data_IF_882387593215
#
_entry.id   IF_882387593215
#
_cell.length_a   1.000
_cell.length_b   1.000
_cell.length_c   1.000
_cell.angle_alpha   90.00
_cell.angle_beta   90.00
_cell.angle_gamma   90.00
#
_symmetry.space_group_name_H-M   'P 1'
#
loop_
_entity.id
_entity.type
_entity.pdbx_description
1 polymer ?
#
# COMPACT_ATOMS: atom_id res chain seq x y z
N UNK A 1 -47.73 -6.44 -53.55
CA UNK A 1 -47.76 -6.99 -51.94
C UNK A 1 -46.49 -7.00 -51.69
N UNK A 2 -45.25 -5.73 -51.94
CA UNK A 2 -44.39 -5.96 -51.43
C UNK A 2 -43.87 -5.34 -50.06
N UNK A 3 -43.27 -6.34 -49.16
CA UNK A 3 -42.78 -6.21 -48.05
C UNK A 3 -41.94 -5.57 -47.81
N UNK A 4 -41.83 -4.48 -47.01
CA UNK A 4 -40.36 -3.33 -46.84
C UNK A 4 -39.90 -4.13 -45.76
N UNK A 5 -38.01 -4.21 -45.40
CA UNK A 5 -37.51 -4.96 -44.41
C UNK A 5 -37.67 -3.64 -43.70
N UNK A 6 -38.10 -3.68 -42.32
CA UNK A 6 -38.15 -3.63 -41.28
C UNK A 6 -36.68 -3.76 -40.43
N UNK A 7 -36.48 -2.16 -40.67
CA UNK A 7 -34.82 -1.80 -40.34
C UNK A 7 -34.59 -1.41 -38.93
N UNK A 8 -34.22 -2.68 -38.12
CA UNK A 8 -33.89 -2.15 -36.42
C UNK A 8 -32.47 -1.92 -35.90
N UNK A 9 -32.44 -0.73 -35.88
CA UNK A 9 -31.72 0.60 -35.53
C UNK A 9 -31.41 -0.10 -33.86
N UNK A 10 -30.11 -0.82 -34.09
CA UNK A 10 -29.48 -0.82 -32.68
C UNK A 10 -29.09 0.29 -32.32
N UNK A 11 -29.82 1.04 -31.19
CA UNK A 11 -28.92 2.18 -30.78
C UNK A 11 -27.81 1.03 -29.73
N UNK A 12 -26.53 1.41 -29.90
CA UNK A 12 -25.42 0.85 -28.93
C UNK A 12 -25.79 2.21 -27.76
N UNK A 13 -26.31 2.09 -26.55
CA UNK A 13 -25.84 2.88 -25.57
C UNK A 13 -24.60 3.09 -25.53
N UNK A 14 -23.77 3.63 -25.62
CA UNK A 14 -22.25 4.55 -25.56
C UNK A 14 -22.70 4.57 -23.65
N UNK A 15 -22.29 3.95 -22.84
CA UNK A 15 -22.03 3.89 -21.48
C UNK A 15 -20.74 4.68 -21.52
N UNK A 16 -20.63 5.66 -20.94
CA UNK A 16 -19.48 6.86 -20.88
C UNK A 16 -18.94 6.40 -19.13
N UNK A 17 -18.24 5.87 -18.95
CA UNK A 17 -17.44 5.53 -17.46
C UNK A 17 -16.68 6.63 -17.37
N UNK A 18 -16.88 7.69 -16.66
CA UNK A 18 -15.93 8.82 -16.06
C UNK A 18 -14.77 8.10 -15.25
N UNK A 19 -13.59 8.42 -15.42
CA UNK A 19 -12.37 7.95 -14.43
C UNK A 19 -12.42 8.97 -13.65
N UNK A 20 -12.42 8.85 -11.94
CA UNK A 20 -12.29 9.42 -11.13
C UNK A 20 -10.40 8.85 -10.41
N UNK A 21 -10.43 10.05 -9.67
CA UNK A 21 -9.18 9.76 -8.72
C UNK A 21 -9.22 10.58 -7.46
N UNK A 22 -8.72 9.82 -6.65
CA UNK A 22 -8.75 10.00 -4.86
C UNK A 22 -7.59 10.37 -4.63
N UNK A 23 -6.19 11.30 -4.09
CA UNK A 23 -5.11 11.22 -3.61
C UNK A 23 -5.40 11.62 -2.19
N UNK A 24 -4.86 10.97 -0.96
CA UNK A 24 -4.74 11.01 0.01
C UNK A 24 -3.46 10.57 0.82
N UNK A 25 -3.20 11.25 2.19
CA UNK A 25 -1.97 11.12 2.97
C UNK A 25 -2.51 10.44 4.29
N UNK A 26 -2.37 9.30 4.52
CA UNK A 26 -2.32 9.10 5.97
C UNK A 26 -0.38 9.30 6.83
N UNK A 27 -0.70 9.54 7.69
CA UNK A 27 0.07 10.09 8.60
C UNK A 27 0.11 8.90 9.81
N UNK A 28 1.28 7.99 9.99
CA UNK A 28 1.56 7.58 11.11
C UNK A 28 2.86 8.21 11.75
N UNK A 29 2.88 7.98 13.31
CA UNK A 29 3.78 8.65 14.20
C UNK A 29 4.15 7.14 15.06
N UNK A 30 5.03 5.62 14.66
CA UNK A 30 5.01 5.25 15.65
C UNK A 30 6.27 5.26 16.96
N UNK A 31 5.78 5.38 18.19
CA UNK A 31 6.49 5.74 18.92
C UNK A 31 8.09 4.51 18.87
N UNK A 32 8.31 3.41 18.46
CA UNK A 32 9.26 2.40 18.45
C UNK A 32 10.10 2.61 17.08
N UNK A 33 11.34 2.10 17.85
CA UNK A 33 11.79 2.43 16.04
C UNK A 33 11.37 1.46 15.39
N UNK A 34 10.96 0.20 14.94
CA UNK A 34 9.90 -0.50 13.84
C UNK A 34 9.00 -1.03 14.71
N UNK A 35 7.82 -1.29 13.97
CA UNK A 35 6.59 -1.73 13.68
C UNK A 35 6.07 -2.23 12.94
N UNK A 36 5.15 -3.47 12.47
CA UNK A 36 4.29 -3.49 11.72
C UNK A 36 3.15 -2.83 11.85
N UNK A 37 2.16 -1.88 11.27
CA UNK A 37 1.18 -1.24 11.77
C UNK A 37 0.04 -1.80 10.19
N UNK A 38 -1.35 -2.66 11.06
CA UNK A 38 -1.71 -3.10 10.29
C UNK A 38 -2.63 -1.95 9.33
N UNK A 39 -2.82 -1.31 8.30
CA UNK A 39 -3.94 -0.02 7.62
C UNK A 39 -4.95 -0.19 6.44
N UNK A 40 -5.01 -1.79 6.62
CA UNK A 40 -6.50 -2.36 5.69
C UNK A 40 -7.47 -1.43 5.69
N UNK A 41 -7.57 -1.14 7.04
CA UNK A 41 -9.30 -0.51 7.50
C UNK A 41 -8.98 0.77 7.49
N UNK A 42 -7.66 1.78 7.38
CA UNK A 42 -7.70 3.06 7.07
C UNK A 42 -7.59 3.50 5.29
N UNK A 43 -7.31 2.39 4.16
CA UNK A 43 -7.06 2.70 3.16
C UNK A 43 -8.76 1.89 2.79
N UNK A 44 -9.01 0.92 3.28
CA UNK A 44 -11.12 0.89 2.99
C UNK A 44 -11.79 1.71 3.25
N UNK A 45 -10.94 2.86 3.87
CA UNK A 45 -11.91 4.05 4.41
C UNK A 45 -12.05 5.01 3.20
N UNK A 46 -10.69 5.30 2.57
CA UNK A 46 -10.72 6.02 1.89
C UNK A 46 -11.05 5.51 0.20
N UNK A 47 -11.33 4.03 0.08
CA UNK A 47 -11.86 3.54 -1.40
C UNK A 47 -13.61 4.27 -0.79
N UNK A 48 -13.93 3.66 0.09
CA UNK A 48 -15.55 4.22 0.48
C UNK A 48 -15.77 5.75 0.66
N UNK A 49 -14.55 6.51 0.61
CA UNK A 49 -14.46 7.73 -0.06
C UNK A 49 -14.83 8.41 -1.07
N UNK A 50 -13.86 7.53 -2.09
CA UNK A 50 -13.72 7.71 -3.55
C UNK A 50 -14.83 7.46 -4.07
N UNK A 51 -15.78 6.55 -3.54
CA UNK A 51 -17.08 6.17 -3.94
C UNK A 51 -16.14 5.67 -5.72
N UNK A 52 -15.44 5.21 -5.72
CA UNK A 52 -14.91 3.98 -6.96
C UNK A 52 -15.20 2.65 -6.73
N UNK A 53 -16.11 2.00 -7.87
CA UNK A 53 -15.99 0.76 -7.69
C UNK A 53 -15.22 -0.35 -8.24
N UNK A 54 -14.91 0.28 -9.61
CA UNK A 54 -13.72 -0.73 -10.18
C UNK A 54 -12.57 -0.12 -10.53
N UNK A 55 -11.30 -0.50 -10.04
CA UNK A 55 -10.52 0.62 -10.54
C UNK A 55 -8.90 -0.36 -9.46
N UNK A 56 -7.94 0.67 -9.30
CA UNK A 56 -6.80 0.72 -8.98
C UNK A 56 -6.63 1.27 -7.45
N UNK A 57 -5.73 1.17 -6.39
CA UNK A 57 -5.67 1.46 -5.26
C UNK A 57 -3.78 1.72 -4.99
N UNK A 58 -2.83 2.30 -5.19
CA UNK A 58 -1.62 2.20 -5.18
C UNK A 58 -1.89 2.98 -3.79
N UNK A 59 -0.86 2.22 -2.70
CA UNK A 59 -0.80 2.90 -1.32
C UNK A 59 0.86 2.33 -0.99
N UNK A 60 1.42 3.79 -0.81
CA UNK A 60 2.80 4.36 -1.03
C UNK A 60 3.64 4.75 0.16
N UNK A 61 4.65 4.03 1.19
CA UNK A 61 5.42 4.97 2.23
C UNK A 61 6.17 5.94 1.33
N UNK A 62 6.37 7.26 1.80
CA UNK A 62 6.76 8.50 1.32
C UNK A 62 8.27 8.91 1.96
N UNK A 63 8.65 7.91 2.53
CA UNK A 63 9.89 7.58 3.15
C UNK A 63 10.89 6.55 3.08
N UNK A 64 12.39 6.62 3.12
CA UNK A 64 12.92 6.14 2.53
C UNK A 64 13.56 4.96 3.99
N UNK A 65 12.87 4.87 5.01
CA UNK A 65 12.88 4.07 5.71
C UNK A 65 12.22 3.42 6.46
N UNK A 66 10.73 3.33 5.47
CA UNK A 66 9.58 2.98 5.23
C UNK A 66 9.04 2.19 4.52
N UNK A 67 7.86 1.07 4.68
CA UNK A 67 7.60 0.53 3.59
C UNK A 67 6.07 0.27 3.80
N UNK A 68 5.55 -0.33 2.51
CA UNK A 68 4.32 -0.26 2.63
C UNK A 68 4.23 -2.21 1.83
N UNK A 69 3.87 -2.89 2.69
CA UNK A 69 3.63 -4.50 1.82
C UNK A 69 2.16 -5.32 2.17
N UNK A 70 2.07 -6.56 1.57
CA UNK A 70 0.66 -7.00 1.86
C UNK A 70 1.05 -8.53 2.52
N UNK A 71 0.17 -8.80 3.52
CA UNK A 71 0.68 -10.04 4.18
C UNK A 71 -0.30 -10.49 5.20
N UNK A 72 -0.08 -11.61 5.72
CA UNK A 72 -1.16 -11.93 6.80
C UNK A 72 -1.36 -11.30 8.05
N UNK A 73 -2.05 -11.24 8.84
CA UNK A 73 -1.97 -10.40 10.22
C UNK A 73 -2.13 -11.20 11.07
N UNK A 74 -0.88 -12.06 11.42
CA UNK A 74 -0.43 -13.00 12.42
C UNK A 74 0.35 -12.70 13.11
N UNK A 75 0.56 -12.88 14.28
CA UNK A 75 1.66 -12.16 15.64
C UNK A 75 2.81 -13.04 15.94
N UNK A 76 3.20 -14.31 15.20
CA UNK A 76 3.93 -14.95 14.95
C UNK A 76 4.70 -14.81 13.69
N UNK A 77 3.98 -14.94 12.53
CA UNK A 77 4.60 -13.76 11.52
C UNK A 77 5.43 -12.82 11.30
N UNK A 78 4.29 -12.17 12.15
CA UNK A 78 5.64 -10.62 12.24
C UNK A 78 6.64 -10.45 13.34
N UNK A 79 6.91 -11.92 14.16
CA UNK A 79 8.06 -11.93 15.10
C UNK A 79 9.33 -12.41 14.53
N UNK A 80 8.49 -13.68 13.22
CA UNK A 80 9.65 -13.88 12.37
C UNK A 80 10.25 -13.04 11.33
N UNK A 81 9.15 -11.82 10.89
CA UNK A 81 9.53 -10.85 9.65
C UNK A 81 10.87 -10.09 10.58
N UNK A 82 10.72 -9.78 11.97
CA UNK A 82 12.06 -9.02 12.91
C UNK A 82 13.07 -10.20 13.15
N UNK A 83 12.76 -10.70 13.42
CA UNK A 83 14.06 -12.12 13.25
C UNK A 83 14.65 -11.97 12.14
N UNK A 84 14.55 -11.88 10.85
CA UNK A 84 14.24 -12.48 9.49
C UNK A 84 15.04 -10.95 9.11
N UNK A 85 14.79 -10.00 9.13
CA UNK A 85 15.17 -8.63 8.72
C UNK A 85 16.34 -8.03 9.83
N UNK A 86 16.15 -8.97 11.09
CA UNK A 86 17.43 -8.27 11.99
C UNK A 86 18.98 -9.04 11.27
N UNK A 87 18.63 -10.59 11.19
CA UNK A 87 19.42 -11.08 10.67
C UNK A 87 20.14 -10.78 8.98
N UNK A 88 19.54 -10.26 8.18
CA UNK A 88 19.68 -9.53 6.83
C UNK A 88 20.26 -8.30 7.28
N UNK A 89 20.29 -7.34 8.16
CA UNK A 89 20.22 -6.27 8.24
C UNK A 89 20.60 -6.25 9.87
N UNK A 90 21.43 -6.55 10.68
CA UNK A 90 21.40 -5.94 12.03
C UNK A 90 21.47 -4.39 12.23
N UNK A 91 21.00 -4.22 13.22
CA UNK A 91 20.85 -2.54 13.37
C UNK A 91 22.31 -2.68 14.43
N UNK A 92 22.87 -3.57 15.35
CA UNK A 92 23.99 -3.32 15.93
C UNK A 92 25.01 -4.35 15.43
N UNK A 93 26.53 -4.19 15.16
CA UNK A 93 27.24 -2.38 15.60
C UNK A 93 26.54 -1.69 14.26
N UNK A 94 26.30 -0.21 14.86
CA UNK A 94 26.04 0.45 13.95
C UNK A 94 26.95 1.18 13.01
N UNK A 95 28.31 0.37 13.35
CA UNK A 95 29.55 1.36 12.63
C UNK A 95 30.32 0.25 11.37
N UNK A 96 29.20 -0.99 11.69
CA UNK A 96 29.40 -1.77 9.86
C UNK A 96 28.99 -1.29 8.79
N UNK A 97 28.16 0.13 8.81
CA UNK A 97 27.23 0.04 7.85
C UNK A 97 28.05 1.73 7.75
N UNK A 98 28.50 1.55 6.22
CA UNK A 98 29.43 2.75 5.74
C UNK A 98 28.91 4.23 6.30
N UNK A 99 26.81 3.95 5.48
CA UNK A 99 25.82 4.93 5.72
C UNK A 99 26.08 5.64 6.67
N UNK A 100 26.33 5.12 8.17
CA UNK A 100 26.21 5.52 9.32
C UNK A 100 27.51 6.27 9.87
N UNK A 101 28.70 6.11 8.72
CA UNK A 101 29.80 7.06 8.52
C UNK A 101 29.35 8.87 8.71
N UNK A 102 28.51 9.18 7.80
CA UNK A 102 27.44 10.62 7.84
C UNK A 102 26.97 11.13 9.19
N UNK A 103 27.11 10.17 10.49
CA UNK A 103 26.76 10.88 11.76
C UNK A 103 25.26 9.92 11.83
N UNK A 104 24.16 9.36 10.78
CA UNK A 104 23.74 8.72 11.01
C UNK A 104 23.52 7.28 11.79
N UNK A 105 22.36 6.44 11.78
CA UNK A 105 22.53 5.60 12.69
C UNK A 105 21.13 4.18 12.11
N UNK A 106 20.96 4.32 11.07
CA UNK A 106 19.60 3.78 9.74
C UNK A 106 19.94 3.26 8.69
N UNK A 107 20.90 2.77 8.63
CA UNK A 107 21.52 2.37 7.05
C UNK A 107 20.70 0.71 7.60
N UNK A 108 20.62 0.33 8.40
CA UNK A 108 19.92 -0.95 8.37
C UNK A 108 18.71 -1.14 8.23
N UNK A 109 17.77 0.04 8.73
CA UNK A 109 16.70 0.70 8.11
C UNK A 109 16.49 0.54 6.56
N UNK A 110 16.90 1.33 5.91
CA UNK A 110 17.28 1.62 4.62
C UNK A 110 16.93 0.01 3.75
N UNK A 111 18.13 -0.72 4.33
CA UNK A 111 18.02 -2.22 4.03
C UNK A 111 16.24 -3.01 4.15
N UNK A 112 16.22 -2.72 5.13
CA UNK A 112 14.55 -3.47 5.65
C UNK A 112 13.45 -2.75 4.68
N UNK A 113 13.95 -1.51 4.73
CA UNK A 113 12.68 -0.94 3.77
C UNK A 113 12.89 -1.50 2.09
N UNK A 114 14.20 -1.46 1.84
CA UNK A 114 14.46 -2.10 0.06
C UNK A 114 13.84 -3.39 -0.44
N UNK A 115 14.05 -4.27 0.52
CA UNK A 115 13.51 -5.48 0.74
C UNK A 115 12.05 -5.32 1.05
N UNK A 116 11.38 -5.28 2.26
CA UNK A 116 9.92 -5.21 2.01
C UNK A 116 9.74 -4.07 0.99
N UNK A 117 10.13 -3.49 0.32
CA UNK A 117 9.08 -2.30 -0.75
C UNK A 117 8.76 -1.27 -0.46
N UNK A 118 8.61 -0.37 -1.16
CA UNK A 118 8.20 0.98 -1.32
C UNK A 118 6.45 0.88 -0.89
N UNK A 119 5.96 0.25 -1.95
CA UNK A 119 4.21 0.34 -2.01
C UNK A 119 4.10 -0.89 -2.54
N UNK A 120 2.39 -0.51 -2.52
CA UNK A 120 1.89 -1.89 -3.12
C UNK A 120 0.66 -1.69 -4.07
N UNK A 121 0.21 -2.16 -4.93
CA UNK A 121 -1.20 -1.47 -6.10
C UNK A 121 -2.09 -2.92 -5.97
N UNK A 122 -3.36 -2.64 -5.16
CA UNK A 122 -4.68 -3.61 -5.33
C UNK A 122 -5.73 -2.82 -6.24
N UNK A 123 -6.10 -4.29 -6.47
CA UNK A 123 -7.37 -4.02 -7.54
C UNK A 123 -8.52 -4.04 -6.58
N UNK A 124 -9.31 -2.93 -6.56
CA UNK A 124 -10.76 -2.51 -6.52
C UNK A 124 -11.73 -3.23 -7.28
N UNK A 125 -12.73 -3.65 -6.73
CA UNK A 125 -13.64 -4.17 -7.03
C UNK A 125 -15.22 -4.37 -6.23
N UNK A 126 -16.11 -3.97 -7.15
CA UNK A 126 -17.55 -3.60 -5.74
C UNK A 126 -17.19 -3.08 -4.84
N UNK A 127 -16.09 -1.61 -5.10
CA UNK A 127 -16.17 -1.00 -3.92
C UNK A 127 -15.22 -1.37 -2.60
N UNK A 128 -14.68 -2.66 -3.26
CA UNK A 128 -13.94 -3.18 -2.08
C UNK A 128 -12.34 -3.46 -2.68
N UNK A 129 -11.59 -3.34 -1.57
CA UNK A 129 -10.15 -4.50 -1.76
C UNK A 129 -10.16 -5.68 -2.48
N UNK A 130 -10.11 -5.98 -3.36
CA UNK A 130 -9.73 -7.53 -4.11
C UNK A 130 -8.69 -8.06 -3.58
N UNK A 131 -8.94 -8.77 -2.12
CA UNK A 131 -8.11 -9.55 -1.52
C UNK A 131 -7.86 -10.81 -1.82
N UNK A 132 -6.74 -11.97 -1.51
CA UNK A 132 -7.03 -13.09 -0.61
C UNK A 132 -7.73 -12.93 0.42
N UNK A 133 -7.83 -14.29 0.72
CA UNK A 133 -9.16 -14.44 2.26
C UNK A 133 -7.45 -13.40 3.54
N UNK A 134 -6.49 -14.41 3.38
CA UNK A 134 -5.25 -13.34 4.61
C UNK A 134 -4.84 -12.53 4.11
N UNK A 135 -4.55 -12.01 2.88
CA UNK A 135 -4.03 -10.31 2.55
C UNK A 135 -4.41 -9.13 3.54
N UNK A 136 -3.43 -8.56 3.93
CA UNK A 136 -3.99 -7.56 5.07
C UNK A 136 -2.50 -6.42 4.31
N UNK A 137 -2.84 -5.19 4.28
CA UNK A 137 -1.76 -4.04 4.28
C UNK A 137 -1.70 -3.59 5.50
N UNK A 138 0.22 -3.49 5.50
CA UNK A 138 0.65 -3.38 6.76
C UNK A 138 1.57 -1.73 6.41
N UNK A 139 1.70 -0.80 7.05
CA UNK A 139 2.81 0.03 6.76
C UNK A 139 3.65 -0.45 7.57
N UNK A 140 5.57 -0.72 7.22
CA UNK A 140 6.56 -0.98 8.18
C UNK A 140 7.03 0.10 8.46
N UNK A 141 7.21 0.14 9.64
CA UNK A 141 8.40 1.42 10.31
C UNK A 141 10.18 0.65 10.22
N UNK A 142 10.97 1.11 10.14
CA UNK A 142 12.35 1.09 10.29
C UNK A 142 13.13 1.77 11.43
N UNK A 143 12.38 3.02 11.22
CA UNK A 143 13.14 4.04 11.64
C UNK A 143 12.22 4.95 12.54
N UNK A 144 11.39 4.68 13.59
CA UNK A 144 10.29 5.65 14.15
C UNK A 144 10.65 6.72 14.55
N UNK A 145 9.98 6.99 15.73
CA UNK A 145 9.99 8.39 16.66
C UNK A 145 9.68 9.61 15.92
N UNK A 146 9.23 9.27 14.58
CA UNK A 146 8.76 10.99 14.11
C UNK A 146 7.35 10.69 12.89
N UNK A 147 6.95 11.62 12.61
CA UNK A 147 5.67 11.03 11.45
C UNK A 147 6.25 10.89 9.65
N UNK A 148 5.43 10.15 9.91
CA UNK A 148 5.79 9.57 7.93
C UNK A 148 4.63 9.35 7.39
N UNK A 149 4.53 9.67 5.93
CA UNK A 149 3.41 10.05 5.38
C UNK A 149 3.23 8.53 4.11
N UNK A 150 1.87 7.97 4.22
CA UNK A 150 1.54 6.95 3.32
C UNK A 150 0.95 7.78 2.38
N UNK A 151 1.17 7.79 0.66
CA UNK A 151 0.25 8.34 -0.29
C UNK A 151 -0.56 7.13 -0.47
N UNK A 152 -2.01 7.10 -0.48
CA UNK A 152 -3.23 6.19 -1.01
C UNK A 152 -3.96 7.12 -2.61
N UNK A 153 -3.45 6.49 -3.53
CA UNK A 153 -4.41 6.82 -4.60
C UNK A 153 -4.54 5.85 -5.36
N UNK A 154 -6.17 6.47 -5.32
CA UNK A 154 -7.16 5.36 -6.16
C UNK A 154 -7.64 6.32 -7.20
N UNK A 155 -7.78 5.39 -8.05
CA UNK A 155 -8.46 5.51 -9.69
C UNK A 155 -8.83 4.44 -10.29
N UNK A 156 -10.02 4.85 -10.96
CA UNK A 156 -10.89 4.04 -11.39
C UNK A 156 -12.27 4.69 -11.45
N UNK A 157 -13.90 3.75 -11.90
CA UNK A 157 -14.68 4.24 -11.97
C UNK A 157 -15.89 4.21 -11.26
#
# INVERSE_FOLDING_TARGET
MSSEPALRIFMIEMVFHIMKSLTEYLVYNVKTRRAFVNITPDVQKLILKSKIQDGLCLVNAMHITASVFINDNENGLHRDYEKWLEALAPHEPIEQYDHNKTGEDNADAHLKRQIMGREVVVAITNGKLDFGPWEQIFYGEFDGQRPKRVLVKIIGE
#
